data_IF_189241922108
#
_entry.id   IF_189241922108
#
_cell.length_a   1.000
_cell.length_b   1.000
_cell.length_c   1.000
_cell.angle_alpha   90.00
_cell.angle_beta   90.00
_cell.angle_gamma   90.00
#
_symmetry.space_group_name_H-M   'P 1'
#
loop_
_entity.id
_entity.type
_entity.pdbx_description
1 polymer ?
#
# COMPACT_ATOMS: atom_id res chain seq x y z
N UNK A 1 -6.59 16.22 -7.91
CA UNK A 1 -5.74 15.41 -7.27
C UNK A 1 -4.30 16.65 -7.42
N UNK A 2 -3.51 16.56 -6.18
CA UNK A 2 -2.01 16.76 -6.06
C UNK A 2 -1.95 16.20 -4.42
N UNK A 3 -1.21 14.99 -4.25
CA UNK A 3 -0.31 15.09 -3.61
C UNK A 3 0.57 14.54 -3.79
N UNK A 4 1.82 14.24 -2.77
CA UNK A 4 2.97 14.29 -3.44
C UNK A 4 3.33 12.89 -2.65
N UNK A 5 4.42 12.14 -3.49
CA UNK A 5 4.54 10.70 -3.06
C UNK A 5 5.74 10.17 -3.18
N UNK A 6 6.27 9.67 -2.26
CA UNK A 6 8.04 8.81 -2.37
C UNK A 6 7.89 7.49 -1.89
N UNK A 7 8.10 6.87 -2.62
CA UNK A 7 8.73 5.04 -2.12
C UNK A 7 9.79 5.08 -0.44
N UNK A 8 9.07 4.34 -0.15
CA UNK A 8 9.86 4.31 0.82
C UNK A 8 10.89 2.68 0.77
N UNK A 9 12.63 2.77 0.76
CA UNK A 9 13.53 1.80 0.45
C UNK A 9 13.72 0.96 1.18
N UNK A 10 13.43 1.16 2.67
CA UNK A 10 14.31 1.16 3.76
C UNK A 10 13.34 0.03 4.82
N UNK A 11 12.58 -0.44 3.78
CA UNK A 11 11.45 -1.35 4.91
C UNK A 11 11.03 -2.71 4.01
N UNK A 12 10.86 -3.89 5.18
CA UNK A 12 10.66 -4.95 4.65
C UNK A 12 9.19 -5.59 5.18
N UNK A 13 8.49 -6.50 4.51
CA UNK A 13 7.95 -7.88 5.23
C UNK A 13 8.70 -8.64 6.02
N UNK A 14 7.97 -9.43 6.83
CA UNK A 14 8.20 -10.27 7.74
C UNK A 14 9.04 -11.35 6.88
N UNK A 15 9.90 -12.26 7.65
CA UNK A 15 10.53 -13.15 6.67
C UNK A 15 10.06 -13.83 5.75
N UNK A 16 8.75 -15.04 6.75
CA UNK A 16 7.97 -15.81 6.06
C UNK A 16 7.64 -15.37 4.93
N UNK A 17 6.96 -14.24 5.12
CA UNK A 17 6.14 -13.15 3.86
C UNK A 17 6.97 -12.92 2.45
N UNK A 18 8.39 -12.49 2.74
CA UNK A 18 9.45 -12.44 2.02
C UNK A 18 9.40 -13.86 0.83
N UNK A 19 9.45 -14.55 2.14
CA UNK A 19 9.96 -16.20 1.23
C UNK A 19 8.71 -16.32 0.27
N UNK A 20 7.51 -16.16 1.03
CA UNK A 20 6.42 -16.72 0.66
C UNK A 20 5.79 -15.82 -0.96
N UNK A 21 6.22 -14.39 -1.09
CA UNK A 21 6.03 -13.59 -2.14
C UNK A 21 7.97 -13.76 -2.90
N UNK A 22 8.77 -14.22 -2.85
CA UNK A 22 9.64 -15.38 -3.91
C UNK A 22 9.40 -16.03 -4.10
N UNK A 23 8.59 -16.62 -3.09
CA UNK A 23 8.20 -18.80 -3.77
C UNK A 23 6.94 -18.18 -5.45
N UNK A 24 6.32 -17.18 -4.93
CA UNK A 24 5.07 -17.00 -5.61
C UNK A 24 5.36 -15.96 -6.88
N UNK A 25 6.65 -15.36 -6.87
CA UNK A 25 7.21 -14.69 -7.96
C UNK A 25 8.14 -15.30 -8.91
N UNK A 26 8.34 -17.02 -8.49
CA UNK A 26 9.73 -17.96 -8.98
C UNK A 26 11.07 -17.24 -8.88
N UNK A 27 11.16 -16.69 -8.21
CA UNK A 27 12.30 -15.66 -7.60
C UNK A 27 13.53 -16.65 -6.67
N UNK A 28 14.92 -16.25 -6.50
CA UNK A 28 15.61 -16.85 -5.56
C UNK A 28 15.41 -15.87 -4.32
N UNK A 29 15.32 -16.81 -3.02
CA UNK A 29 14.84 -16.54 -1.99
C UNK A 29 15.94 -15.55 -1.28
N UNK A 30 17.08 -15.52 -2.23
CA UNK A 30 18.21 -14.09 -1.39
C UNK A 30 18.46 -12.74 -2.08
N UNK A 31 16.89 -12.45 -2.80
CA UNK A 31 16.61 -10.98 -3.52
C UNK A 31 15.79 -10.40 -2.45
N UNK A 32 15.99 -9.06 -2.76
CA UNK A 32 15.28 -8.39 -1.41
C UNK A 32 14.29 -7.70 -2.52
N UNK A 33 12.83 -7.96 -1.53
CA UNK A 33 11.34 -7.61 -1.90
C UNK A 33 11.41 -6.16 -1.94
N UNK A 34 11.39 -5.19 -2.77
CA UNK A 34 10.68 -3.84 -2.31
C UNK A 34 9.20 -3.97 -2.43
N UNK A 35 8.08 -3.45 -1.89
CA UNK A 35 7.31 -3.46 -1.24
C UNK A 35 6.30 -1.77 -2.18
N UNK A 36 5.18 -1.82 -2.14
CA UNK A 36 4.95 -0.20 -2.84
C UNK A 36 4.19 -0.05 -1.58
N UNK A 37 5.15 1.00 -0.65
CA UNK A 37 4.87 1.71 0.77
C UNK A 37 5.59 2.89 0.16
N UNK A 38 4.32 3.97 1.07
CA UNK A 38 5.06 5.23 0.36
C UNK A 38 4.14 6.25 1.30
N UNK A 39 5.35 7.33 1.70
CA UNK A 39 5.38 8.11 2.32
C UNK A 39 4.55 9.30 1.17
N UNK A 40 3.13 9.71 1.18
CA UNK A 40 2.40 10.82 0.91
C UNK A 40 2.09 11.91 1.83
N UNK A 41 2.49 12.98 1.17
CA UNK A 41 2.13 14.21 1.62
C UNK A 41 0.50 15.13 1.00
N UNK A 42 -0.38 15.12 1.63
CA UNK A 42 -1.52 15.09 1.23
C UNK A 42 -2.11 16.78 2.40
N UNK A 43 -2.02 17.84 1.58
CA UNK A 43 -2.67 19.00 1.86
C UNK A 43 -1.20 19.45 3.41
N UNK A 44 -1.79 19.66 4.71
CA UNK A 44 -0.92 19.66 5.75
C UNK A 44 -0.57 18.10 6.62
N UNK A 45 -1.12 16.87 5.77
CA UNK A 45 -0.55 15.60 6.21
C UNK A 45 -0.02 14.78 5.77
N UNK A 46 0.74 14.40 6.39
CA UNK A 46 1.51 13.47 6.22
C UNK A 46 1.15 11.50 6.49
N UNK A 47 1.07 10.84 5.68
CA UNK A 47 0.40 9.90 5.79
C UNK A 47 1.38 8.30 5.26
N UNK A 48 1.46 7.21 5.81
CA UNK A 48 2.12 6.12 4.93
C UNK A 48 0.90 5.56 4.39
N UNK A 49 1.09 5.23 2.96
CA UNK A 49 0.01 4.52 2.55
C UNK A 49 0.62 2.83 1.53
N UNK A 50 0.07 2.02 1.63
CA UNK A 50 0.82 0.59 1.19
C UNK A 50 -0.21 0.38 0.00
N UNK A 51 0.15 -0.29 -1.07
CA UNK A 51 -0.68 -1.27 -2.18
C UNK A 51 -0.93 -2.41 -1.92
N UNK A 52 -1.52 -2.88 -1.77
CA UNK A 52 -1.85 -4.26 -1.12
C UNK A 52 -3.04 -4.95 -1.98
N UNK A 53 -2.50 -5.81 -2.63
CA UNK A 53 -3.11 -6.83 -2.97
C UNK A 53 -4.23 -7.64 -2.28
N UNK A 54 -5.60 -7.95 -2.40
CA UNK A 54 -6.52 -8.44 -1.86
C UNK A 54 -7.73 -8.08 -2.29
N UNK A 55 -8.77 -8.46 -1.56
CA UNK A 55 -9.97 -8.36 -1.42
C UNK A 55 -10.60 -8.29 0.30
N UNK A 56 -11.85 -7.85 0.07
CA UNK A 56 -12.57 -7.25 1.73
C UNK A 56 -13.83 -8.64 1.65
N UNK A 57 -13.72 -9.58 2.30
CA UNK A 57 -15.15 -10.52 2.33
C UNK A 57 -15.24 -10.58 3.87
N UNK A 58 -16.36 -10.50 3.57
CA UNK A 58 -17.24 -11.02 5.50
C UNK A 58 -16.75 -10.02 6.29
N UNK A 59 -16.53 -8.91 5.96
CA UNK A 59 -15.74 -7.54 6.49
C UNK A 59 -14.58 -8.08 7.30
N UNK A 60 -13.87 -9.05 6.67
CA UNK A 60 -12.15 -9.22 6.33
C UNK A 60 -11.40 -9.36 5.40
N UNK A 61 -10.21 -8.61 5.41
CA UNK A 61 -9.65 -8.39 4.66
C UNK A 61 -8.70 -9.73 4.30
N UNK A 62 -8.79 -10.39 3.16
CA UNK A 62 -8.16 -11.28 2.93
C UNK A 62 -7.30 -11.04 1.63
N UNK A 63 -5.70 -10.93 2.73
CA UNK A 63 -4.46 -10.27 1.62
C UNK A 63 -3.62 -11.63 0.62
N UNK A 64 -3.33 -11.17 -0.16
CA UNK A 64 -2.51 -11.77 -1.44
C UNK A 64 -0.99 -11.82 -0.14
N UNK A 65 -0.15 -12.82 -0.59
CA UNK A 65 1.41 -12.69 0.11
C UNK A 65 1.73 -11.13 -0.40
N UNK A 66 1.93 -10.93 -1.40
CA UNK A 66 2.18 -9.68 -1.95
C UNK A 66 1.48 -8.58 -0.98
N UNK A 67 0.00 -8.83 -0.97
CA UNK A 67 -0.61 -7.65 0.14
C UNK A 67 -0.17 -7.58 1.06
N UNK A 68 0.03 -8.92 1.77
CA UNK A 68 0.47 -8.41 3.09
C UNK A 68 1.85 -8.86 3.27
N UNK A 69 2.81 -8.72 2.67
CA UNK A 69 3.85 -8.36 2.34
C UNK A 69 4.37 -6.70 2.37
N UNK A 70 3.22 -6.17 2.10
CA UNK A 70 3.00 -4.50 1.47
C UNK A 70 2.61 -4.21 3.01
N UNK A 71 1.46 -4.63 3.67
CA UNK A 71 1.06 -3.92 4.93
C UNK A 71 1.98 -4.48 5.76
N UNK A 72 2.71 -5.63 5.97
CA UNK A 72 3.80 -5.78 7.10
C UNK A 72 5.01 -4.91 7.45
N UNK A 73 5.34 -4.60 5.89
CA UNK A 73 6.52 -3.41 5.42
C UNK A 73 5.89 -2.13 6.14
N UNK A 74 4.70 -1.59 5.70
CA UNK A 74 3.93 -0.26 5.94
C UNK A 74 4.34 -0.35 7.60
N UNK A 75 3.52 -1.56 8.46
CA UNK A 75 3.63 -1.59 9.72
C UNK A 75 5.04 -1.48 10.74
N UNK A 76 6.03 -1.91 10.29
CA UNK A 76 7.46 -2.14 10.08
C UNK A 76 8.07 -1.01 9.93
N UNK A 77 7.32 0.32 9.90
CA UNK A 77 7.88 1.83 9.62
C UNK A 77 8.09 1.59 11.38
N UNK A 78 9.17 2.42 11.64
CA UNK A 78 9.56 3.28 12.93
C UNK A 78 9.39 3.87 13.08
N UNK A 79 8.80 4.57 14.24
CA UNK A 79 7.63 6.17 14.20
C UNK A 79 7.70 6.28 15.68
N UNK A 80 8.01 7.41 16.42
CA UNK A 80 7.65 7.79 17.64
C UNK A 80 6.71 8.43 18.12
N UNK A 81 5.98 8.51 16.90
CA UNK A 81 4.59 8.99 16.57
C UNK A 81 3.20 8.05 16.73
N UNK A 82 2.21 8.08 17.55
CA UNK A 82 0.88 7.58 17.72
C UNK A 82 0.64 7.66 16.16
N UNK A 83 0.02 6.14 15.67
CA UNK A 83 -0.66 6.17 14.17
C UNK A 83 -2.10 5.64 14.73
N UNK A 84 -2.75 5.68 13.44
CA UNK A 84 -3.58 5.11 12.97
C UNK A 84 -3.48 4.43 11.82
N UNK A 85 -4.22 3.14 12.03
CA UNK A 85 -4.26 2.42 10.76
C UNK A 85 -6.29 2.36 9.91
N UNK A 86 -5.74 2.42 9.32
CA UNK A 86 -6.80 2.62 7.36
C UNK A 86 -6.83 1.27 7.00
N UNK A 87 -8.05 0.70 5.94
CA UNK A 87 -7.47 -0.07 5.46
C UNK A 87 -9.44 0.07 4.36
N UNK A 88 -8.97 0.49 2.87
CA UNK A 88 -10.65 0.76 2.76
C UNK A 88 -9.88 -0.05 1.29
N UNK A 89 -10.89 -0.28 0.08
CA UNK A 89 -11.02 -1.05 -1.12
C UNK A 89 -11.42 0.39 -1.81
N UNK A 90 -10.37 0.24 -2.80
CA UNK A 90 -10.13 0.81 -4.23
C UNK A 90 -10.71 0.06 -5.35
N UNK A 91 -11.36 0.19 -5.93
CA UNK A 91 -11.97 -0.57 -7.16
C UNK A 91 -12.43 0.18 -8.22
N UNK A 92 -12.02 -0.11 -9.61
CA UNK A 92 -12.80 0.93 -10.73
C UNK A 92 -14.60 0.60 -10.83
N UNK A 93 -14.93 -0.84 -10.16
CA UNK A 93 -16.18 -0.58 -10.60
C UNK A 93 -16.66 0.71 -9.27
N UNK A 94 -16.38 0.92 -8.51
CA UNK A 94 -16.97 1.96 -7.73
C UNK A 94 -16.81 3.19 -8.06
N UNK A 95 -16.21 3.72 -9.01
CA UNK A 95 -15.88 5.20 -9.39
C UNK A 95 -14.11 5.28 -9.82
N UNK A 96 -14.07 6.54 -10.21
CA UNK A 96 -12.55 6.69 -10.20
C UNK A 96 -11.60 6.64 -9.18
N UNK A 97 -11.09 6.08 -9.49
CA UNK A 97 -9.81 5.57 -8.72
C UNK A 97 -8.81 6.63 -8.03
N UNK A 98 -8.35 8.03 -8.45
CA UNK A 98 -8.34 9.39 -8.23
C UNK A 98 -8.99 9.90 -7.03
N UNK A 99 -10.56 9.73 -7.05
CA UNK A 99 -11.64 10.11 -6.52
C UNK A 99 -11.50 9.41 -5.15
N UNK A 100 -11.80 8.58 -5.64
CA UNK A 100 -11.83 7.20 -3.90
C UNK A 100 -10.37 7.55 -2.94
N UNK A 101 -9.27 7.53 -3.56
CA UNK A 101 -7.74 7.61 -3.31
C UNK A 101 -8.09 9.47 -2.02
N UNK A 102 -8.81 10.17 -3.23
CA UNK A 102 -8.50 11.61 -2.32
C UNK A 102 -9.51 12.00 -1.03
N UNK A 103 -10.80 11.33 -1.40
CA UNK A 103 -12.03 10.83 0.01
C UNK A 103 -11.24 9.97 0.60
N UNK A 104 -10.55 9.16 1.08
CA UNK A 104 -9.55 8.43 1.97
C UNK A 104 -8.39 9.22 2.79
N UNK A 105 -7.81 9.79 2.01
CA UNK A 105 -6.68 11.00 2.94
C UNK A 105 -7.11 11.85 3.36
N UNK A 106 -8.42 12.31 2.83
CA UNK A 106 -9.39 13.51 3.48
C UNK A 106 -9.44 12.90 4.59
N UNK A 107 -10.04 11.60 4.69
CA UNK A 107 -10.61 11.45 5.92
C UNK A 107 -9.84 10.91 6.86
N UNK A 108 -8.82 10.32 6.86
CA UNK A 108 -7.87 9.74 7.51
C UNK A 108 -6.86 11.16 8.48
N UNK A 109 -6.72 11.03 9.56
CA UNK A 109 -5.87 12.06 10.59
C UNK A 109 -4.46 11.83 9.96
N UNK A 110 -3.63 13.11 10.66
CA UNK A 110 -2.13 13.10 9.92
C UNK A 110 -0.89 11.72 10.77
N UNK A 111 -0.39 11.62 10.09
CA UNK A 111 0.46 10.32 10.52
C UNK A 111 -0.40 8.93 10.37
N UNK A 112 -1.42 8.69 9.58
CA UNK A 112 -2.35 7.63 9.65
C UNK A 112 -1.30 6.78 8.82
N UNK A 113 -1.34 5.52 8.67
CA UNK A 113 -1.83 4.02 8.15
C UNK A 113 -2.72 3.78 7.38
N UNK A 114 -2.69 3.78 6.07
CA UNK A 114 -3.63 3.36 5.14
C UNK A 114 -3.00 2.23 4.17
N UNK A 115 -3.66 1.20 4.49
CA UNK A 115 -3.49 0.38 3.26
C UNK A 115 -4.63 0.14 1.90
N UNK A 116 -4.53 0.68 0.70
CA UNK A 116 -5.47 0.53 0.01
C UNK A 116 -5.53 -0.97 -0.72
N UNK A 117 -6.72 -1.29 -0.27
CA UNK A 117 -6.96 -2.70 -0.62
C UNK A 117 -7.80 -2.80 -2.21
N UNK A 118 -6.87 -3.83 -3.12
CA UNK A 118 -7.51 -3.75 -4.62
C UNK A 118 -6.79 -4.92 -5.50
N UNK A 119 -6.88 -5.07 -6.87
CA UNK A 119 -6.59 -6.03 -7.69
C UNK A 119 -5.36 -5.02 -8.11
N UNK A 120 -3.86 -4.80 -7.11
CA UNK A 120 -2.72 -4.46 -7.89
C UNK A 120 -1.70 -5.27 -8.51
N UNK A 121 -2.40 -6.61 -8.87
CA UNK A 121 -1.68 -6.80 -10.20
C UNK A 121 -2.54 -7.03 -11.64
N UNK A 122 -3.79 -6.76 -11.60
CA UNK A 122 -4.49 -6.45 -12.88
C UNK A 122 -4.87 -5.12 -13.37
N UNK A 123 -6.07 -4.92 -13.94
CA UNK A 123 -6.56 -3.52 -13.92
C UNK A 123 -6.22 -2.41 -13.52
N UNK A 124 -6.48 -2.21 -11.92
CA UNK A 124 -5.85 -1.31 -11.15
C UNK A 124 -4.28 -0.67 -11.05
N UNK A 125 -3.76 -1.74 -11.26
CA UNK A 125 -2.11 -1.26 -11.57
C UNK A 125 -1.92 -0.20 -12.56
N UNK A 126 -2.04 -0.45 -13.42
CA UNK A 126 -2.13 1.17 -14.35
C UNK A 126 -2.31 2.06 -14.08
N UNK A 127 -3.62 2.62 -13.41
CA UNK A 127 -4.23 3.53 -12.84
C UNK A 127 -3.45 3.99 -12.07
N UNK A 128 -3.01 2.87 -10.89
CA UNK A 128 -1.91 3.43 -9.60
C UNK A 128 -1.13 3.75 -9.83
N UNK A 129 -0.36 3.32 -11.06
CA UNK A 129 0.86 3.47 -11.71
C UNK A 129 0.83 5.38 -12.16
N UNK A 130 -0.14 5.96 -12.22
CA UNK A 130 -0.08 7.35 -12.73
C UNK A 130 -0.26 8.12 -11.60
N UNK A 131 -0.21 7.69 -10.33
CA UNK A 131 -0.30 8.61 -8.84
C UNK A 131 0.84 8.30 -8.15
N UNK A 132 1.60 6.67 -8.15
CA UNK A 132 2.17 6.52 -7.43
C UNK A 132 3.27 5.80 -8.28
N UNK A 133 4.32 6.99 -8.32
CA UNK A 133 5.44 6.34 -8.84
C UNK A 133 6.92 5.74 -8.49
N UNK A 134 7.13 4.54 -8.93
CA UNK A 134 8.40 4.50 -8.85
C UNK A 134 10.03 5.13 -9.30
N UNK A 135 10.20 6.11 -8.17
CA UNK A 135 11.52 7.04 -8.45
C UNK A 135 12.77 5.86 -9.17
N UNK A 136 12.67 6.11 -10.28
CA UNK A 136 13.87 5.41 -10.60
C UNK A 136 15.14 6.30 -10.90
#
# INVERSE_FOLDING_TARGET
MNFANTLVTNVTANQDTNMAVLAMLEMDVNQAVQYHVYEVAFGDKMIFCCLSGGVIEDNQIQFTPIGLGAFEAMTNIKTEVEFEYFADEINKSNGNISDQIEEIFTRVPNNARVCLIGDITGELKDELSKYFKLLH
#
